data_IF_749813529257
#
_entry.id   IF_749813529257
#
_cell.length_a   1.000
_cell.length_b   1.000
_cell.length_c   1.000
_cell.angle_alpha   90.00
_cell.angle_beta   90.00
_cell.angle_gamma   90.00
#
_symmetry.space_group_name_H-M   'P 1'
#
loop_
_entity.id
_entity.type
_entity.pdbx_description
1 polymer ?
#
# COMPACT_ATOMS: atom_id res chain seq x y z
N UNK A 1 -7.06 12.01 26.48
CA UNK A 1 -6.80 12.64 25.37
C UNK A 1 -5.54 11.65 24.83
N UNK A 2 -4.62 11.27 25.28
CA UNK A 2 -3.65 9.92 24.71
C UNK A 2 -4.39 9.14 23.65
N UNK A 3 -5.88 8.51 24.49
CA UNK A 3 -6.67 7.64 23.64
C UNK A 3 -7.50 7.83 22.56
N UNK A 4 -7.74 8.90 22.26
CA UNK A 4 -8.07 9.99 20.77
C UNK A 4 -7.25 10.06 20.05
N UNK A 5 -6.21 10.62 20.19
CA UNK A 5 -4.73 10.34 19.32
C UNK A 5 -4.57 8.96 19.08
N UNK A 6 -4.01 8.16 19.69
CA UNK A 6 -3.75 6.76 19.24
C UNK A 6 -5.21 6.58 18.14
N UNK A 7 -6.68 6.52 18.37
CA UNK A 7 -7.75 6.02 17.56
C UNK A 7 -7.75 6.82 16.20
N UNK A 8 -7.51 8.03 16.27
CA UNK A 8 -6.70 8.56 15.22
C UNK A 8 -5.78 8.70 14.06
N UNK A 9 -4.85 8.04 15.27
CA UNK A 9 -3.71 7.17 13.95
C UNK A 9 -3.80 5.98 13.56
N UNK A 10 -4.63 5.43 14.50
CA UNK A 10 -5.09 4.09 13.99
C UNK A 10 -5.83 3.68 12.50
N UNK A 11 -7.07 4.64 12.72
CA UNK A 11 -8.34 5.41 11.90
C UNK A 11 -7.05 6.03 10.23
N UNK A 12 -6.17 6.47 10.60
CA UNK A 12 -5.36 7.57 9.83
C UNK A 12 -4.67 6.06 8.91
N UNK A 13 -3.91 5.05 9.68
CA UNK A 13 -2.58 4.39 8.99
C UNK A 13 -4.14 3.07 8.20
N UNK A 14 -5.39 2.53 8.88
CA UNK A 14 -6.33 2.03 8.09
C UNK A 14 -6.22 2.82 6.90
N UNK A 15 -7.00 4.16 7.03
CA UNK A 15 -7.42 4.75 5.68
C UNK A 15 -6.24 4.47 4.52
N UNK A 16 -4.52 4.95 4.93
CA UNK A 16 -3.65 4.73 3.97
C UNK A 16 -3.35 3.16 3.59
N UNK A 17 -3.24 2.29 4.32
CA UNK A 17 -2.26 0.87 3.88
C UNK A 17 -3.59 0.08 3.95
N UNK A 18 -5.17 0.71 3.81
CA UNK A 18 -5.90 -0.49 3.79
C UNK A 18 -6.77 0.15 2.74
N UNK A 19 -7.51 0.96 2.66
CA UNK A 19 -8.57 1.82 1.92
C UNK A 19 -7.55 2.12 0.68
N UNK A 20 -6.48 3.32 1.01
CA UNK A 20 -5.85 3.72 -0.33
C UNK A 20 -4.61 3.20 -0.71
N UNK A 21 -4.14 2.09 0.02
CA UNK A 21 -2.75 0.93 -0.47
C UNK A 21 -2.68 0.95 -1.72
N UNK A 22 -3.76 -0.22 -2.81
CA UNK A 22 -3.36 -0.07 -3.78
C UNK A 22 -3.53 0.47 -4.92
N UNK A 23 -4.12 1.90 -4.88
CA UNK A 23 -3.90 3.15 -5.47
C UNK A 23 -2.70 3.45 -5.25
N UNK A 24 -2.05 3.98 -4.16
CA UNK A 24 -0.46 4.00 -3.86
C UNK A 24 0.29 3.49 -4.25
N UNK A 25 0.04 1.87 -4.25
CA UNK A 25 1.00 1.33 -5.32
C UNK A 25 0.53 1.34 -6.98
N UNK A 26 -0.22 1.73 -7.34
CA UNK A 26 -0.67 1.82 -8.65
C UNK A 26 0.10 3.47 -8.96
N UNK A 27 0.04 4.07 -8.04
CA UNK A 27 0.71 5.63 -8.36
C UNK A 27 2.39 4.88 -8.43
N UNK A 28 2.77 4.63 -7.54
CA UNK A 28 4.43 4.78 -7.23
C UNK A 28 4.76 3.41 -8.83
N UNK A 29 3.94 2.36 -8.90
CA UNK A 29 4.22 1.74 -10.26
C UNK A 29 4.41 2.64 -11.20
N UNK A 30 3.48 3.42 -11.45
CA UNK A 30 3.66 4.27 -13.14
C UNK A 30 4.67 5.36 -12.81
N UNK A 31 5.21 5.72 -11.75
CA UNK A 31 6.46 6.43 -11.95
C UNK A 31 7.51 5.64 -11.59
N UNK A 32 7.50 4.68 -11.09
CA UNK A 32 9.06 3.42 -11.84
C UNK A 32 9.00 3.67 -12.60
N UNK A 33 8.05 3.00 -13.73
CA UNK A 33 8.13 2.52 -14.62
C UNK A 33 8.41 3.65 -15.81
N UNK A 34 7.98 4.91 -15.63
CA UNK A 34 8.67 6.58 -16.28
C UNK A 34 9.56 6.28 -16.30
N UNK A 35 10.48 6.62 -14.70
CA UNK A 35 11.76 6.86 -14.40
C UNK A 35 12.98 6.07 -14.91
N UNK A 36 12.40 4.24 -15.11
CA UNK A 36 13.19 3.79 -15.55
C UNK A 36 13.42 3.52 -16.84
N UNK A 37 12.27 3.63 -17.56
CA UNK A 37 12.23 4.31 -18.90
C UNK A 37 13.11 5.20 -19.70
N UNK A 38 13.03 6.42 -18.55
CA UNK A 38 13.92 7.89 -18.95
C UNK A 38 15.23 7.39 -18.60
N UNK A 39 16.33 5.87 -18.04
CA UNK A 39 17.32 6.12 -17.44
C UNK A 39 17.50 6.35 -16.25
N UNK A 40 16.44 6.89 -14.99
CA UNK A 40 16.83 7.82 -14.10
C UNK A 40 17.43 7.40 -12.75
N UNK A 41 16.49 5.75 -12.87
CA UNK A 41 16.83 4.55 -11.78
C UNK A 41 16.95 3.19 -12.55
N UNK A 42 18.22 3.06 -11.85
CA UNK A 42 18.31 1.71 -12.28
C UNK A 42 17.20 0.61 -12.17
N UNK A 43 17.57 -0.04 -13.09
CA UNK A 43 16.13 -1.57 -12.91
C UNK A 43 16.19 -2.19 -11.59
N UNK A 44 17.30 -2.71 -11.32
CA UNK A 44 17.06 -2.82 -10.11
C UNK A 44 16.81 -2.16 -8.86
N UNK A 45 17.21 -1.89 -8.91
CA UNK A 45 16.35 -0.51 -7.91
C UNK A 45 14.88 -0.24 -7.60
N UNK A 46 14.66 -0.06 -8.99
CA UNK A 46 13.21 0.48 -8.78
C UNK A 46 12.34 -1.49 -8.91
N UNK A 47 12.63 -2.50 -8.94
CA UNK A 47 12.16 -3.60 -8.55
C UNK A 47 12.03 -3.91 -7.01
N UNK A 48 13.39 -3.44 -6.89
CA UNK A 48 13.41 -3.65 -4.80
C UNK A 48 12.20 -2.41 -4.65
N UNK A 49 11.89 -1.66 -4.74
CA UNK A 49 11.18 -0.70 -4.51
C UNK A 49 9.54 -0.91 -4.78
N UNK A 50 9.08 -1.60 -5.87
CA UNK A 50 8.19 -1.77 -6.27
C UNK A 50 7.79 -3.38 -5.41
N UNK A 51 9.00 -4.13 -5.19
CA UNK A 51 8.69 -5.48 -3.80
C UNK A 51 8.24 -4.56 -2.76
N UNK A 52 9.43 -3.95 -2.66
CA UNK A 52 8.57 -3.07 -0.53
C UNK A 52 7.09 -2.46 -0.78
N UNK A 53 6.73 -1.63 -1.98
CA UNK A 53 5.38 -0.76 -1.88
C UNK A 53 4.43 -1.80 -2.37
N UNK A 54 4.88 -3.02 -2.44
CA UNK A 54 3.61 -4.33 -2.69
C UNK A 54 3.23 -4.95 -1.52
N UNK A 55 4.35 -5.12 -0.95
CA UNK A 55 4.46 -6.01 0.43
C UNK A 55 3.96 -4.93 2.18
N UNK A 56 4.17 -3.54 1.59
CA UNK A 56 3.53 -2.49 2.48
C UNK A 56 2.41 -1.82 2.11
N UNK A 57 2.02 -1.72 0.88
CA UNK A 57 0.43 -1.35 0.36
C UNK A 57 -0.10 -2.47 0.45
N UNK A 58 -0.18 -2.84 -0.52
CA UNK A 58 -0.96 -4.05 -1.06
C UNK A 58 -0.89 -5.20 -0.26
N UNK A 59 -0.49 -6.15 0.29
CA UNK A 59 -0.49 -6.76 1.48
C UNK A 59 -1.72 -6.82 2.59
N UNK A 60 -1.41 -5.78 3.29
CA UNK A 60 -2.40 -5.30 3.96
C UNK A 60 -4.14 -5.35 3.68
N UNK A 61 -4.27 -4.77 2.83
CA UNK A 61 -5.49 -4.37 1.73
C UNK A 61 -5.84 -5.77 1.45
N UNK A 62 -5.09 -6.35 1.02
CA UNK A 62 -5.93 -7.63 0.40
C UNK A 62 -6.19 -9.02 1.37
N UNK A 63 -5.43 -8.74 2.46
CA UNK A 63 -5.69 -9.28 4.25
C UNK A 63 -7.18 -8.60 4.37
N UNK A 64 -7.25 -7.93 4.49
CA UNK A 64 -8.88 -7.33 4.82
C UNK A 64 -9.58 -7.41 3.72
N UNK A 65 -9.67 -7.32 2.77
CA UNK A 65 -10.52 -7.82 1.98
C UNK A 65 -11.06 -9.04 2.16
N UNK A 66 -9.80 -10.12 2.49
CA UNK A 66 -10.39 -11.97 2.29
C UNK A 66 -11.03 -11.77 3.97
N UNK A 67 -10.77 -10.77 4.59
CA UNK A 67 -11.22 -10.67 6.16
C UNK A 67 -12.60 -10.53 5.85
N UNK A 68 -13.16 -9.58 4.84
CA UNK A 68 -14.60 -8.88 4.98
C UNK A 68 -15.38 -9.91 4.34
N UNK A 69 -14.63 -10.95 2.95
CA UNK A 69 -15.36 -11.86 2.67
C UNK A 69 -15.81 -12.92 3.35
N UNK A 70 -14.60 -13.32 4.19
CA UNK A 70 -14.72 -14.01 5.46
C UNK A 70 -15.88 -14.08 6.04
N UNK A 71 -16.02 -12.68 6.46
CA UNK A 71 -16.96 -12.27 7.43
C UNK A 71 -18.08 -12.27 6.53
N UNK A 72 -18.93 -12.10 5.84
CA UNK A 72 -19.61 -12.08 4.62
C UNK A 72 -20.41 -13.79 4.12
N UNK A 73 -19.36 -14.55 4.08
CA UNK A 73 -19.74 -15.94 4.17
C UNK A 73 -20.39 -16.59 5.72
N UNK A 74 -20.84 -16.03 6.50
CA UNK A 74 -21.18 -16.82 7.73
C UNK A 74 -22.03 -16.04 8.01
#
# INVERSE_FOLDING_TARGET
MLSTITTLLQTLAQAIFVSYGPYIFMIVLGILVIMVAKGWVPMKGAVIAAVACFVFFMVPSLVRYAASIAQAQI
#
